data_IF_764919368024
#
_entry.id   IF_764919368024
#
_cell.length_a   1.000
_cell.length_b   1.000
_cell.length_c   1.000
_cell.angle_alpha   90.00
_cell.angle_beta   90.00
_cell.angle_gamma   90.00
#
_symmetry.space_group_name_H-M   'P 1'
#
loop_
_entity.id
_entity.type
_entity.pdbx_description
1 polymer ?
#
# COMPACT_ATOMS: atom_id res chain seq x y z
N UNK A 1 7.61 27.31 -4.88
CA UNK A 1 8.53 26.55 -4.02
C UNK A 1 8.87 25.12 -4.78
N UNK A 2 7.40 24.45 -5.12
CA UNK A 2 7.43 23.48 -5.92
C UNK A 2 8.56 23.09 -7.17
N UNK A 3 8.77 24.25 -8.01
CA UNK A 3 9.91 24.87 -8.56
C UNK A 3 11.41 24.71 -8.61
N UNK A 4 11.48 25.00 -7.26
CA UNK A 4 13.44 24.73 -6.53
C UNK A 4 13.55 23.26 -6.09
N UNK A 5 12.26 22.44 -5.78
CA UNK A 5 12.52 21.15 -4.86
C UNK A 5 12.61 19.71 -5.99
N UNK A 6 11.44 20.03 -7.28
CA UNK A 6 11.32 18.96 -8.16
C UNK A 6 12.36 18.57 -8.78
N UNK A 7 13.75 19.36 -8.68
CA UNK A 7 14.65 18.74 -9.07
C UNK A 7 15.46 17.01 -8.32
N UNK A 8 14.99 17.60 -7.31
CA UNK A 8 15.13 16.41 -6.15
C UNK A 8 14.71 15.05 -6.18
N UNK A 9 13.29 15.08 -7.13
CA UNK A 9 12.56 13.79 -7.71
C UNK A 9 13.37 13.46 -8.40
N UNK A 10 13.99 14.08 -9.67
CA UNK A 10 14.96 13.40 -10.40
C UNK A 10 16.35 12.74 -10.25
N UNK A 11 16.51 13.21 -8.96
CA UNK A 11 17.87 13.09 -8.63
C UNK A 11 17.88 12.04 -8.03
N UNK A 12 16.83 11.60 -6.54
CA UNK A 12 16.87 10.72 -6.17
C UNK A 12 15.43 9.43 -6.41
N UNK A 13 14.71 9.55 -7.03
CA UNK A 13 12.97 8.49 -7.80
C UNK A 13 14.04 8.13 -9.33
N UNK A 14 13.96 7.18 -9.27
CA UNK A 14 14.23 6.68 -10.34
C UNK A 14 13.35 6.32 -11.79
N UNK A 15 13.41 7.14 -12.84
CA UNK A 15 12.66 7.32 -13.92
C UNK A 15 11.16 8.37 -13.62
N UNK A 16 11.74 9.39 -12.34
CA UNK A 16 10.72 10.75 -12.07
C UNK A 16 11.01 11.53 -13.30
N UNK A 17 9.94 12.30 -13.44
CA UNK A 17 9.60 13.47 -14.04
C UNK A 17 8.99 14.18 -13.64
N UNK A 18 9.16 15.87 -14.19
CA UNK A 18 8.49 16.84 -13.98
C UNK A 18 6.76 17.01 -13.74
N UNK A 19 6.29 17.25 -12.95
CA UNK A 19 4.60 17.11 -13.26
C UNK A 19 4.26 17.94 -14.17
N UNK A 20 2.93 18.08 -14.30
CA UNK A 20 2.21 19.31 -14.85
C UNK A 20 1.45 19.91 -14.11
N UNK A 21 1.97 21.47 -13.67
CA UNK A 21 1.92 22.09 -12.26
C UNK A 21 0.83 22.92 -12.70
N UNK A 22 0.06 22.77 -14.41
CA UNK A 22 -1.23 23.43 -15.19
C UNK A 22 -2.77 22.77 -14.57
N UNK A 23 -1.72 21.61 -13.92
CA UNK A 23 -3.48 20.53 -13.68
C UNK A 23 -3.47 21.02 -12.45
N UNK A 24 -4.54 20.92 -11.92
CA UNK A 24 -5.27 20.91 -10.74
C UNK A 24 -5.63 19.89 -9.87
N UNK A 25 -5.45 18.83 -10.47
CA UNK A 25 -5.49 17.26 -9.67
C UNK A 25 -4.67 17.28 -8.96
N UNK A 26 -3.30 17.49 -9.27
CA UNK A 26 -1.78 17.19 -8.03
C UNK A 26 -2.14 18.42 -7.13
N UNK A 27 -1.43 17.83 -6.07
CA UNK A 27 -1.51 18.31 -4.82
C UNK A 27 -0.12 17.96 -3.95
N UNK A 28 -0.05 18.54 -3.52
CA UNK A 28 1.29 18.54 -2.70
C UNK A 28 1.07 18.82 -1.61
N UNK A 29 1.94 17.76 -0.50
CA UNK A 29 1.84 17.88 1.28
C UNK A 29 3.68 17.73 1.20
N UNK A 30 3.57 18.83 2.13
CA UNK A 30 4.95 19.72 2.92
C UNK A 30 5.50 19.15 4.47
N UNK A 31 6.07 18.24 4.65
CA UNK A 31 7.29 17.97 5.77
C UNK A 31 7.66 19.35 6.59
N UNK A 32 7.31 20.02 7.28
CA UNK A 32 7.96 21.08 7.83
C UNK A 32 8.55 20.71 9.36
N UNK A 33 9.84 21.36 9.47
CA UNK A 33 10.23 21.21 11.30
C UNK A 33 9.35 22.18 11.50
N UNK A 34 8.47 21.83 12.46
CA UNK A 34 7.64 23.09 13.32
C UNK A 34 8.27 24.26 13.73
N UNK A 35 9.97 24.42 14.37
CA UNK A 35 10.52 25.41 14.89
C UNK A 35 11.18 26.29 14.16
N UNK A 36 12.08 25.66 13.28
CA UNK A 36 13.19 26.15 11.90
C UNK A 36 12.45 26.68 11.13
N UNK A 37 11.41 25.64 10.47
CA UNK A 37 10.49 25.84 9.22
C UNK A 37 11.47 25.23 7.83
N UNK A 38 12.65 24.19 8.26
CA UNK A 38 13.63 23.69 7.41
C UNK A 38 12.39 22.92 6.27
N UNK A 39 12.38 22.24 5.29
CA UNK A 39 11.96 21.75 4.71
C UNK A 39 12.45 20.37 4.63
N UNK A 40 11.77 19.15 5.12
CA UNK A 40 12.21 17.58 5.63
C UNK A 40 12.23 16.87 5.09
N UNK A 41 10.69 17.53 3.59
CA UNK A 41 10.45 16.14 2.88
C UNK A 41 9.14 17.01 2.00
N UNK A 42 8.71 15.93 0.67
CA UNK A 42 7.31 16.49 0.20
C UNK A 42 7.27 15.29 -0.49
N UNK A 43 5.98 15.67 -0.71
CA UNK A 43 4.97 14.43 -1.66
C UNK A 43 3.85 15.53 -2.69
N UNK A 44 3.98 14.35 -3.91
CA UNK A 44 3.09 14.89 -5.02
C UNK A 44 1.97 13.38 -5.11
N UNK A 45 0.84 14.30 -5.04
CA UNK A 45 -0.33 13.34 -5.14
C UNK A 45 -1.32 13.86 -6.23
N UNK A 46 -2.00 12.82 -6.89
CA UNK A 46 -2.70 13.03 -7.81
C UNK A 46 -4.30 12.73 -7.19
N UNK A 47 -5.46 12.85 -7.88
CA UNK A 47 -6.54 12.12 -7.60
C UNK A 47 -6.98 11.73 -9.30
N UNK A 48 -7.60 10.70 -9.47
CA UNK A 48 -8.13 10.06 -10.84
C UNK A 48 -9.38 9.79 -10.46
N UNK A 49 -10.44 10.18 -11.41
CA UNK A 49 -12.32 9.63 -11.38
C UNK A 49 -11.85 8.31 -10.74
N UNK A 50 -12.85 7.92 -10.48
CA UNK A 50 -13.19 6.51 -9.89
C UNK A 50 -14.66 6.11 -10.09
N UNK A 51 -14.56 5.49 -11.40
CA UNK A 51 -16.17 5.23 -11.85
C UNK A 51 -16.93 3.84 -10.86
N UNK A 52 -17.67 3.84 -9.99
CA UNK A 52 -17.97 2.62 -9.29
C UNK A 52 -19.28 1.87 -9.66
N UNK A 53 -19.69 1.95 -10.66
CA UNK A 53 -20.86 1.65 -11.76
C UNK A 53 -21.70 2.53 -11.89
N UNK A 54 -23.14 2.72 -12.48
CA UNK A 54 -23.81 2.85 -13.10
C UNK A 54 -24.64 3.64 -11.90
N UNK A 55 -25.00 1.85 -11.32
CA UNK A 55 -25.91 1.93 -10.44
C UNK A 55 -25.56 3.73 -9.12
N UNK A 56 -24.05 3.41 -8.45
CA UNK A 56 -23.51 4.13 -7.32
C UNK A 56 -23.42 5.53 -7.76
N UNK A 57 -22.76 5.54 -9.65
CA UNK A 57 -22.90 6.79 -9.76
C UNK A 57 -23.95 7.42 -10.58
N UNK A 58 -25.27 7.13 -10.44
CA UNK A 58 -26.57 7.84 -10.60
C UNK A 58 -27.47 8.25 -8.92
N UNK A 59 -27.00 7.44 -8.04
CA UNK A 59 -27.21 7.28 -6.61
C UNK A 59 -26.22 8.55 -5.95
N UNK A 60 -25.25 9.08 -6.13
CA UNK A 60 -24.14 9.81 -5.60
C UNK A 60 -23.98 11.48 -6.75
N UNK A 61 -24.06 12.17 -6.68
CA UNK A 61 -23.87 13.67 -7.59
C UNK A 61 -22.50 12.85 -7.24
N UNK A 62 -21.89 13.84 -5.90
CA UNK A 62 -20.06 13.48 -5.17
C UNK A 62 -19.86 13.08 -5.83
N UNK A 63 -18.44 13.42 -6.95
CA UNK A 63 -17.65 12.78 -7.89
C UNK A 63 -16.56 11.81 -6.18
N UNK A 64 -16.16 10.46 -6.75
CA UNK A 64 -15.57 9.73 -6.37
C UNK A 64 -14.15 10.03 -6.82
N UNK A 65 -13.32 9.05 -6.23
CA UNK A 65 -12.10 9.40 -6.70
C UNK A 65 -10.92 8.49 -6.30
N UNK A 66 -9.77 7.99 -7.01
CA UNK A 66 -8.58 7.13 -6.49
C UNK A 66 -7.52 8.39 -6.24
N UNK A 67 -7.10 8.51 -4.94
CA UNK A 67 -5.92 8.94 -4.49
C UNK A 67 -4.62 8.13 -4.91
N UNK A 68 -4.09 9.12 -5.81
CA UNK A 68 -2.80 8.41 -5.89
C UNK A 68 -1.28 9.05 -5.28
N UNK A 69 -0.52 8.41 -4.69
CA UNK A 69 1.01 8.71 -4.18
C UNK A 69 1.79 8.70 -5.52
N UNK A 70 2.53 9.54 -6.04
CA UNK A 70 3.00 9.91 -7.35
C UNK A 70 4.58 9.96 -6.77
N UNK A 71 5.53 10.82 -6.63
CA UNK A 71 6.87 11.11 -5.51
C UNK A 71 6.98 11.48 -4.36
N UNK A 72 7.18 10.44 -3.48
CA UNK A 72 7.48 10.34 -2.19
C UNK A 72 8.77 10.83 -1.72
N UNK A 73 9.44 11.67 -1.07
CA UNK A 73 10.87 12.16 -1.04
C UNK A 73 11.02 13.11 0.47
N UNK A 74 11.66 11.80 1.00
CA UNK A 74 12.23 12.86 2.50
C UNK A 74 13.44 13.00 2.04
N UNK A 75 14.56 14.05 2.17
CA UNK A 75 15.67 14.90 2.07
C UNK A 75 17.08 13.87 2.78
N UNK A 76 17.71 13.74 2.24
CA UNK A 76 18.84 12.60 3.01
C UNK A 76 19.34 13.01 4.31
N UNK A 77 19.28 14.01 4.60
CA UNK A 77 19.94 14.58 5.99
C UNK A 77 19.11 13.90 6.90
N UNK A 78 17.30 14.18 6.61
CA UNK A 78 16.66 13.26 7.58
C UNK A 78 15.39 12.20 6.76
N UNK A 79 16.24 10.90 6.56
CA UNK A 79 16.29 9.88 5.81
C UNK A 79 16.41 8.96 7.35
N UNK A 80 15.83 7.63 7.52
CA UNK A 80 16.19 6.78 8.47
C UNK A 80 15.60 6.95 9.99
N UNK A 81 15.11 8.52 10.19
CA UNK A 81 14.27 9.01 11.40
C UNK A 81 12.91 9.11 11.70
N UNK A 82 12.44 8.04 11.01
CA UNK A 82 10.58 7.71 11.40
C UNK A 82 9.81 9.28 10.48
N UNK A 83 10.30 10.16 9.85
CA UNK A 83 10.12 11.10 9.33
C UNK A 83 9.35 10.55 8.13
N UNK A 84 9.29 9.45 7.14
CA UNK A 84 8.81 8.95 5.69
C UNK A 84 7.64 8.33 6.43
N UNK A 85 7.49 7.50 7.61
CA UNK A 85 6.15 6.75 8.24
C UNK A 85 5.39 7.59 8.35
N UNK A 86 5.94 8.94 9.31
CA UNK A 86 4.99 10.15 9.91
C UNK A 86 3.96 10.57 8.59
N UNK A 87 4.94 11.13 7.82
CA UNK A 87 4.52 11.59 6.84
C UNK A 87 3.36 11.01 5.67
N UNK A 88 3.64 9.84 5.34
CA UNK A 88 2.86 8.54 4.86
C UNK A 88 0.89 9.04 5.78
N UNK A 89 1.40 8.30 6.76
CA UNK A 89 0.57 8.24 8.10
C UNK A 89 -0.35 9.49 8.02
N UNK A 90 0.37 10.40 8.35
CA UNK A 90 -0.47 11.61 8.65
C UNK A 90 -1.18 12.01 6.89
N UNK A 91 -0.86 11.75 5.95
CA UNK A 91 -1.69 11.53 4.15
C UNK A 91 -2.44 10.26 4.58
N UNK A 92 -2.25 9.96 4.58
CA UNK A 92 -3.46 8.44 4.73
C UNK A 92 -4.37 8.82 6.11
N UNK A 93 -4.52 9.29 6.79
CA UNK A 93 -5.39 9.92 7.50
C UNK A 93 -5.98 10.68 6.88
N UNK A 94 -5.45 11.77 6.62
CA UNK A 94 -6.63 13.09 6.06
C UNK A 94 -7.19 12.26 4.55
N UNK A 95 -7.05 11.11 3.54
CA UNK A 95 -7.48 10.70 2.95
C UNK A 95 -8.61 9.96 3.62
N UNK A 96 -8.59 9.16 4.62
CA UNK A 96 -9.20 8.46 5.42
C UNK A 96 -10.36 9.24 5.77
N UNK A 97 -10.56 10.46 5.98
CA UNK A 97 -11.40 11.49 6.06
C UNK A 97 -12.46 12.47 5.28
N UNK A 98 -11.82 12.18 3.93
CA UNK A 98 -12.33 12.67 2.92
C UNK A 98 -13.09 12.07 2.30
N UNK A 99 -14.32 11.74 2.61
CA UNK A 99 -15.16 11.26 1.74
C UNK A 99 -15.58 10.86 -0.18
N UNK A 100 -15.02 11.93 -0.41
CA UNK A 100 -14.51 11.90 -1.89
C UNK A 100 -13.11 10.87 -2.42
N UNK A 101 -12.31 10.41 -1.18
CA UNK A 101 -11.28 9.55 -1.64
C UNK A 101 -11.96 8.02 -1.23
N UNK A 102 -11.90 6.90 -2.15
CA UNK A 102 -12.40 5.53 -1.99
C UNK A 102 -11.61 4.67 -1.96
N UNK A 103 -9.85 4.92 -2.56
CA UNK A 103 -9.18 4.10 -2.54
C UNK A 103 -7.74 4.83 -3.20
N UNK A 104 -6.58 4.18 -2.22
CA UNK A 104 -5.37 4.89 -1.75
C UNK A 104 -4.33 3.80 -2.51
N UNK A 105 -3.75 4.59 -3.66
CA UNK A 105 -2.73 3.64 -4.71
C UNK A 105 -1.50 4.42 -4.51
N UNK A 106 -0.31 4.11 -5.20
CA UNK A 106 1.10 4.40 -5.11
C UNK A 106 1.79 3.70 -6.30
N UNK A 107 1.91 5.33 -7.39
CA UNK A 107 2.66 5.04 -8.70
C UNK A 107 4.05 4.22 -8.25
N UNK A 108 3.98 3.28 -8.99
CA UNK A 108 5.20 2.70 -9.11
C UNK A 108 6.08 2.29 -8.21
N UNK A 109 5.88 2.15 -7.14
CA UNK A 109 6.69 1.78 -6.05
C UNK A 109 7.62 1.31 -5.90
N UNK A 110 8.69 1.89 -5.33
CA UNK A 110 10.31 1.01 -5.24
C UNK A 110 9.94 0.24 -3.99
N UNK A 111 11.10 -0.74 -3.81
CA UNK A 111 10.97 -1.69 -2.86
C UNK A 111 11.16 -1.09 -0.79
N UNK A 112 11.97 -0.07 -0.68
CA UNK A 112 11.91 0.89 0.12
C UNK A 112 10.40 1.27 0.57
N UNK A 113 10.00 2.05 -0.48
CA UNK A 113 8.42 2.23 -0.26
C UNK A 113 7.35 1.44 0.06
N UNK A 114 7.30 0.36 -0.53
CA UNK A 114 6.71 -0.55 -0.19
C UNK A 114 6.49 -1.34 1.08
N UNK A 115 8.19 -2.10 1.67
CA UNK A 115 8.01 -2.04 2.85
C UNK A 115 7.60 -0.90 4.07
N UNK A 116 7.54 0.91 3.74
CA UNK A 116 7.28 1.56 4.41
C UNK A 116 5.75 1.27 4.61
N UNK A 117 5.37 1.35 3.70
CA UNK A 117 3.47 1.23 3.17
C UNK A 117 2.94 -0.33 4.16
N UNK A 118 3.85 -1.07 3.85
CA UNK A 118 3.52 -2.39 4.77
C UNK A 118 3.81 -2.32 6.21
N UNK A 119 4.65 -2.08 6.63
CA UNK A 119 4.59 -1.70 8.23
C UNK A 119 3.48 -0.55 8.05
N UNK A 120 3.33 0.36 7.86
CA UNK A 120 2.19 1.18 8.47
C UNK A 120 0.89 0.59 8.45
N UNK A 121 0.02 0.42 7.14
CA UNK A 121 -0.48 -0.73 7.13
C UNK A 121 -1.15 -1.30 7.75
N UNK A 122 0.06 -2.33 8.00
CA UNK A 122 -0.58 -3.60 8.95
C UNK A 122 -0.45 -2.99 10.86
N UNK A 123 0.27 -2.04 11.47
CA UNK A 123 -0.15 -1.37 12.24
C UNK A 123 -1.19 -0.68 12.70
N UNK A 124 -1.72 0.10 11.12
CA UNK A 124 -2.73 0.77 11.44
C UNK A 124 -3.92 -0.79 11.33
N UNK A 125 -3.85 -1.37 10.41
CA UNK A 125 -4.99 -2.89 11.00
C UNK A 125 -4.60 -3.45 12.01
N UNK A 126 -3.71 -3.72 12.79
CA UNK A 126 -3.92 -4.15 14.81
C UNK A 126 -4.05 -3.00 15.24
N UNK A 127 -4.21 -2.24 15.08
CA UNK A 127 -4.80 -1.02 16.33
C UNK A 127 -6.35 -0.85 16.14
N UNK A 128 -6.57 -1.25 14.80
CA UNK A 128 -8.34 -1.59 14.35
C UNK A 128 -8.53 -2.41 14.80
N UNK A 129 -7.65 -3.73 15.44
CA UNK A 129 -8.80 -4.99 15.89
C UNK A 129 -8.55 -6.46 14.86
N UNK A 130 -8.42 -5.55 13.87
CA UNK A 130 -8.03 -6.49 12.68
C UNK A 130 -7.18 -7.92 12.92
N UNK A 131 -5.71 -7.75 13.90
CA UNK A 131 -5.66 -9.01 13.85
C UNK A 131 -6.77 -10.48 14.45
N UNK A 132 -7.95 -9.80 15.27
CA UNK A 132 -8.85 -11.07 16.11
C UNK A 132 -9.82 -11.16 14.86
N UNK A 133 -9.78 -10.47 13.75
CA UNK A 133 -10.68 -10.55 12.72
C UNK A 133 -9.85 -11.93 12.12
N UNK A 134 -8.64 -11.48 11.68
CA UNK A 134 -8.41 -13.05 10.57
C UNK A 134 -7.54 -13.97 11.69
N UNK A 135 -8.03 -14.48 12.32
CA UNK A 135 -8.23 -15.77 13.10
C UNK A 135 -7.61 -17.18 12.34
N UNK A 136 -7.29 -17.84 12.91
CA UNK A 136 -7.66 -19.37 12.70
C UNK A 136 -8.15 -20.03 12.00
N UNK A 137 -9.49 -19.97 12.14
CA UNK A 137 -10.67 -20.53 11.46
C UNK A 137 -11.65 -19.40 11.24
N UNK A 138 -11.70 -17.91 10.89
CA UNK A 138 -12.61 -17.32 10.74
C UNK A 138 -12.80 -17.73 9.17
N UNK A 139 -14.29 -17.81 8.83
CA UNK A 139 -14.80 -18.21 7.30
C UNK A 139 -15.06 -16.46 7.04
N UNK A 140 -14.24 -16.06 6.88
CA UNK A 140 -14.48 -14.34 5.93
C UNK A 140 -15.23 -14.54 4.48
N UNK A 141 -16.32 -14.27 4.91
CA UNK A 141 -17.22 -14.01 3.10
C UNK A 141 -16.94 -13.16 2.30
N UNK A 142 -16.74 -13.04 1.06
CA UNK A 142 -15.95 -12.13 0.40
C UNK A 142 -16.84 -10.75 0.39
N UNK A 143 -17.93 -10.58 1.15
CA UNK A 143 -19.03 -9.42 1.33
C UNK A 143 -17.98 -8.86 2.42
N UNK A 144 -17.47 -9.29 3.53
CA UNK A 144 -16.53 -8.94 4.50
C UNK A 144 -15.57 -8.42 4.36
N UNK A 145 -15.01 -8.86 3.38
CA UNK A 145 -13.34 -8.74 2.98
C UNK A 145 -13.83 -7.50 1.75
N UNK A 146 -14.66 -7.28 1.04
CA UNK A 146 -14.80 -6.21 0.48
C UNK A 146 -15.33 -5.03 0.88
N UNK A 147 -16.01 -5.13 2.31
CA UNK A 147 -16.14 -4.37 2.62
C UNK A 147 -15.34 -3.55 3.93
N UNK A 148 -14.94 -4.65 4.58
CA UNK A 148 -13.65 -4.19 4.90
C UNK A 148 -12.23 -3.02 4.20
N UNK A 149 -12.52 -3.97 2.82
CA UNK A 149 -11.09 -3.04 2.02
C UNK A 149 -11.81 -1.91 1.56
N UNK A 150 -12.88 -1.70 1.30
CA UNK A 150 -13.74 -0.13 1.42
C UNK A 150 -13.73 0.59 2.24
N UNK A 151 -13.88 -0.01 3.55
CA UNK A 151 -13.61 0.91 4.86
C UNK A 151 -12.36 1.37 5.49
N UNK A 152 -11.16 0.67 4.58
CA UNK A 152 -9.90 1.08 4.43
C UNK A 152 -9.04 1.92 3.50
N UNK A 153 -10.39 2.04 2.60
CA UNK A 153 -9.57 2.46 1.57
C UNK A 153 -8.19 1.64 1.15
N UNK A 154 -7.97 0.97 1.43
CA UNK A 154 -6.86 -0.11 0.84
C UNK A 154 -7.56 -0.28 -0.75
N UNK A 155 -6.60 0.04 -2.17
CA UNK A 155 -6.02 -0.96 -3.19
C UNK A 155 -5.95 -2.84 -3.03
N UNK A 156 -6.88 -3.38 -3.99
CA UNK A 156 -7.07 -4.60 -3.67
C UNK A 156 -5.79 -5.53 -3.65
N UNK A 157 -4.84 -5.17 -4.28
CA UNK A 157 -2.91 -6.11 -3.88
C UNK A 157 -3.11 -5.59 -2.67
N UNK A 158 -3.07 -4.62 -2.15
CA UNK A 158 -2.03 -4.26 -0.77
C UNK A 158 -3.20 -4.79 0.02
N UNK A 159 -4.24 -4.89 -0.14
CA UNK A 159 -5.26 -5.60 1.04
C UNK A 159 -5.28 -7.02 1.17
N UNK A 160 -5.21 -7.60 0.05
CA UNK A 160 -4.69 -8.89 0.17
C UNK A 160 -3.37 -9.41 0.63
N UNK A 161 -2.60 -8.35 0.28
CA UNK A 161 -1.37 -8.71 0.70
C UNK A 161 -1.18 -8.72 2.10
N UNK A 162 -1.70 -7.48 2.64
CA UNK A 162 -2.06 -7.36 4.28
C UNK A 162 -2.86 -8.64 5.03
N UNK A 163 -3.83 -8.67 3.91
CA UNK A 163 -4.26 -9.99 4.58
C UNK A 163 -3.63 -11.75 5.20
N UNK A 164 -2.90 -11.73 4.00
CA UNK A 164 -2.44 -12.75 3.99
C UNK A 164 -1.02 -12.86 5.18
N UNK A 165 -0.48 -11.57 5.37
CA UNK A 165 0.61 -11.15 6.14
C UNK A 165 0.18 -11.54 7.89
N UNK A 166 -1.35 -10.98 8.05
CA UNK A 166 -2.07 -11.34 9.37
C UNK A 166 -2.40 -12.84 9.42
N UNK A 167 -2.83 -13.23 8.31
CA UNK A 167 -2.76 -14.96 8.45
C UNK A 167 -1.54 -15.94 8.96
N UNK A 168 -0.25 -15.27 7.85
CA UNK A 168 1.04 -15.49 8.81
C UNK A 168 1.07 -15.50 10.23
N UNK A 169 0.68 -13.98 10.74
CA UNK A 169 1.08 -13.59 12.01
C UNK A 169 0.70 -14.67 12.92
N UNK A 170 -1.28 -14.90 12.81
CA UNK A 170 -1.73 -15.40 13.61
C UNK A 170 -1.43 -17.23 12.86
N UNK A 171 -0.79 -17.29 12.29
CA UNK A 171 -0.57 -18.77 12.43
C UNK A 171 -1.61 -19.74 11.62
N UNK A 172 -2.29 -19.58 10.84
CA UNK A 172 -3.41 -19.22 10.18
C UNK A 172 -3.22 -20.86 8.86
N UNK A 173 -4.29 -22.11 9.05
CA UNK A 173 -3.70 -23.42 8.30
C UNK A 173 -4.13 -22.21 6.48
N UNK A 174 -4.94 -21.76 6.67
CA UNK A 174 -5.49 -21.09 5.10
C UNK A 174 -4.22 -20.12 4.61
N UNK A 175 -3.36 -20.18 5.38
CA UNK A 175 -2.26 -18.91 4.57
C UNK A 175 -1.44 -19.76 3.41
N UNK A 176 -1.15 -20.70 3.59
CA UNK A 176 -0.34 -21.27 2.22
C UNK A 176 -1.01 -21.54 1.09
N UNK A 177 -2.54 -22.13 1.84
CA UNK A 177 -3.29 -22.51 0.24
C UNK A 177 -4.06 -20.95 -0.46
N UNK A 178 -3.94 -20.06 0.47
CA UNK A 178 -4.72 -18.60 -0.17
C UNK A 178 -3.64 -17.54 -0.92
N UNK A 179 -1.82 -18.07 -0.58
CA UNK A 179 -1.17 -17.28 -1.21
C UNK A 179 -0.55 -18.05 -2.65
N UNK A 180 -0.41 -19.60 -2.39
CA UNK A 180 -0.39 -20.63 -3.60
C UNK A 180 -0.89 -20.43 -4.35
N UNK A 181 -2.74 -20.14 -4.19
CA UNK A 181 -3.28 -19.98 -5.11
C UNK A 181 -3.82 -18.80 -5.75
N UNK A 182 -3.38 -17.36 -5.61
CA UNK A 182 -3.05 -16.38 -5.96
C UNK A 182 -1.53 -15.91 -6.81
N UNK A 183 -0.91 -17.10 -6.51
CA UNK A 183 0.64 -17.15 -7.08
C UNK A 183 0.15 -17.87 -8.62
N UNK A 184 -0.27 -19.26 -8.52
CA UNK A 184 -0.99 -19.90 -9.38
C UNK A 184 -1.73 -19.32 -10.46
N UNK A 185 -3.00 -18.34 -10.06
CA UNK A 185 -3.59 -17.83 -10.87
C UNK A 185 -3.01 -16.50 -11.78
N UNK A 186 -1.65 -16.14 -10.90
CA UNK A 186 -0.80 -15.04 -11.18
C UNK A 186 0.15 -15.42 -12.77
N UNK A 187 0.47 -16.91 -12.20
CA UNK A 187 1.68 -17.53 -13.57
C UNK A 187 1.19 -18.24 -14.03
N UNK A 188 -0.43 -18.70 -14.35
CA UNK A 188 -1.13 -19.59 -14.73
C UNK A 188 -0.47 -20.09 -16.00
N UNK A 189 -0.47 -18.76 -17.19
CA UNK A 189 0.05 -19.36 -18.39
C UNK A 189 1.37 -20.05 -18.59
N UNK A 190 2.57 -19.78 -17.42
CA UNK A 190 4.15 -20.00 -17.57
C UNK A 190 3.64 -21.33 -16.46
N UNK A 191 2.83 -21.88 -15.95
CA UNK A 191 3.18 -22.82 -14.98
C UNK A 191 2.18 -24.20 -15.82
N UNK A 192 0.72 -23.77 -16.93
CA UNK A 192 0.46 -24.87 -17.17
C UNK A 192 1.32 -25.00 -18.44
N UNK A 193 1.96 -24.53 -19.10
CA UNK A 193 3.03 -24.86 -20.23
C UNK A 193 4.26 -26.10 -19.46
N UNK A 194 4.40 -25.46 -18.38
CA UNK A 194 5.84 -26.57 -17.78
C UNK A 194 5.14 -27.95 -17.15
N UNK A 195 6.31 -28.97 -16.90
CA UNK A 195 5.85 -30.01 -16.83
C UNK A 195 5.19 -29.83 -15.08
N UNK A 196 4.24 -30.73 -14.86
CA UNK A 196 3.66 -30.66 -13.78
C UNK A 196 4.44 -31.05 -12.12
N UNK A 197 5.71 -31.29 -12.32
CA UNK A 197 5.99 -31.85 -11.02
C UNK A 197 6.77 -30.49 -10.61
N UNK A 198 7.87 -29.51 -12.02
CA UNK A 198 8.09 -28.58 -11.83
C UNK A 198 7.01 -27.35 -11.77
N UNK A 199 6.58 -27.11 -12.11
CA UNK A 199 4.75 -26.23 -12.33
C UNK A 199 5.02 -26.26 -10.35
N UNK A 200 5.23 -27.40 -9.65
CA UNK A 200 4.45 -27.69 -8.57
C UNK A 200 5.68 -27.05 -7.70
N UNK A 201 7.29 -27.58 -7.90
CA UNK A 201 8.48 -26.78 -7.38
C UNK A 201 8.41 -25.27 -7.52
N UNK A 202 8.26 -24.99 -8.65
CA UNK A 202 8.31 -23.34 -9.23
C UNK A 202 7.37 -22.65 -7.95
N UNK A 203 6.17 -23.06 -7.55
CA UNK A 203 5.29 -22.39 -7.17
C UNK A 203 5.38 -22.77 -5.63
N UNK A 204 6.13 -23.96 -5.33
CA UNK A 204 6.57 -23.68 -3.36
C UNK A 204 7.86 -23.04 -3.46
N UNK A 205 8.27 -22.47 -4.68
CA UNK A 205 9.94 -22.03 -4.33
C UNK A 205 9.01 -20.22 -4.17
N UNK A 206 8.29 -19.77 -5.00
CA UNK A 206 7.31 -18.62 -4.73
C UNK A 206 6.79 -18.65 -3.54
N UNK A 207 6.07 -19.81 -3.17
CA UNK A 207 5.53 -19.36 -1.99
C UNK A 207 6.86 -19.44 -0.94
N UNK A 208 8.03 -20.25 -0.72
CA UNK A 208 8.46 -19.59 0.11
C UNK A 208 9.34 -18.54 0.59
N UNK A 209 9.57 -17.63 -0.75
CA UNK A 209 10.14 -16.44 -1.33
C UNK A 209 9.08 -15.09 -0.62
N UNK A 210 7.66 -15.26 -1.06
CA UNK A 210 6.91 -14.68 -0.23
C UNK A 210 6.42 -14.96 1.43
N UNK A 211 6.51 -16.16 1.69
CA UNK A 211 6.79 -16.45 3.20
C UNK A 211 7.60 -15.27 4.03
N UNK A 212 9.35 -15.34 3.49
CA UNK A 212 9.94 -15.05 4.01
C UNK A 212 9.77 -13.70 4.13
N UNK A 213 9.76 -13.13 2.88
CA UNK A 213 9.55 -11.51 2.71
C UNK A 213 8.59 -11.08 3.70
N UNK A 214 7.00 -12.03 4.11
CA UNK A 214 6.31 -11.52 4.86
C UNK A 214 7.07 -11.37 6.32
N UNK A 215 7.73 -12.43 6.79
CA UNK A 215 8.45 -12.63 7.88
C UNK A 215 9.41 -11.74 7.90
N UNK A 216 10.01 -11.17 7.36
CA UNK A 216 10.98 -9.97 7.14
C UNK A 216 10.54 -8.57 8.01
N UNK A 217 9.18 -8.48 6.82
CA UNK A 217 8.48 -7.30 7.30
C UNK A 217 7.95 -7.04 8.58
N UNK A 218 7.40 -8.31 8.54
CA UNK A 218 6.69 -8.42 10.25
C UNK A 218 7.62 -8.38 11.47
N UNK A 219 8.44 -8.82 11.38
CA UNK A 219 9.73 -8.92 12.64
C UNK A 219 10.19 -7.56 12.81
N UNK A 220 10.06 -6.91 11.51
CA UNK A 220 10.88 -5.15 11.84
C UNK A 220 9.94 -4.09 12.90
N UNK A 221 8.85 -4.72 12.53
CA UNK A 221 7.29 -3.87 13.28
C UNK A 221 7.70 -4.30 14.65
N UNK A 222 7.47 -5.91 15.21
CA UNK A 222 7.44 -6.24 16.57
C UNK A 222 9.13 -5.30 17.31
N UNK A 223 10.30 -5.58 16.07
CA UNK A 223 11.71 -4.52 16.65
C UNK A 223 11.03 -3.27 17.47
N UNK A 224 10.22 -2.76 16.19
CA UNK A 224 10.11 -1.21 16.84
C UNK A 224 9.38 -0.77 17.70
N UNK A 225 8.50 -2.04 18.47
CA UNK A 225 8.22 -1.61 19.66
C UNK A 225 8.14 -2.54 20.53
N UNK A 226 9.93 -2.52 20.56
CA UNK A 226 10.25 -2.90 22.07
C UNK A 226 11.62 -2.17 22.41
#
# INVERSE_FOLDING_TARGET
MHRRVQIFSLLFIEAANYIDETDPSWQIYWLLNKKTKELIGFVTTYKYWHYLGAKSFDEDIDKKFRAKISQFLIFPPYQNKGHGSCLYEAIIQSWLEDKSITEITVEDPNEAFDDLRDRNDIQRLRKLGYDAVFQKHSDLSDEFLESSRKSLKLEERQFNRLVEMLLLLNNSPSFELKVKNRLYIKNYDALDQTDPEKAREALQNSFILVKDDYRRIIESINKSQG
#
